data_IF_524826251624
#
_entry.id   IF_524826251624
#
_cell.length_a   1.000
_cell.length_b   1.000
_cell.length_c   1.000
_cell.angle_alpha   90.00
_cell.angle_beta   90.00
_cell.angle_gamma   90.00
#
_symmetry.space_group_name_H-M   'P 1'
#
loop_
_entity.id
_entity.type
_entity.pdbx_description
1 polymer ?
#
# COMPACT_ATOMS: atom_id res chain seq x y z
N UNK A 1 20.67 2.56 12.12
CA UNK A 1 19.74 1.95 12.96
C UNK A 1 18.91 0.97 12.99
N UNK A 2 18.67 -0.10 11.16
CA UNK A 2 17.87 -0.33 11.62
C UNK A 2 18.07 -1.69 10.82
N UNK A 3 19.28 -2.43 10.83
CA UNK A 3 19.90 -3.50 9.91
C UNK A 3 19.00 -4.80 10.16
N UNK A 4 18.14 -5.14 11.72
CA UNK A 4 17.97 -6.04 12.16
C UNK A 4 16.33 -6.23 12.15
N UNK A 5 15.98 -5.34 11.17
CA UNK A 5 14.50 -5.58 10.63
C UNK A 5 13.71 -5.90 9.69
N UNK A 6 12.85 -6.60 9.55
CA UNK A 6 12.42 -7.72 8.97
C UNK A 6 10.96 -7.52 9.09
N UNK A 7 10.23 -7.15 7.90
CA UNK A 7 8.71 -7.28 7.81
C UNK A 7 8.13 -8.84 6.90
N UNK A 8 7.62 -9.43 7.64
CA UNK A 8 6.59 -10.50 6.66
C UNK A 8 5.76 -9.96 5.67
N UNK A 9 6.07 -10.39 4.26
CA UNK A 9 5.52 -9.48 3.40
C UNK A 9 5.21 -10.94 2.55
N UNK A 10 3.54 -10.03 2.32
CA UNK A 10 3.14 -12.06 1.80
C UNK A 10 2.82 -11.02 0.03
N UNK A 11 3.11 -11.73 -0.94
CA UNK A 11 3.01 -11.56 -2.23
C UNK A 11 1.97 -12.31 -3.03
N UNK A 12 0.53 -11.83 -3.10
CA UNK A 12 -0.47 -12.64 -3.74
C UNK A 12 -0.09 -12.26 -5.40
N UNK A 13 0.19 -13.84 -5.90
CA UNK A 13 0.15 -13.98 -7.01
C UNK A 13 -0.82 -15.50 -7.61
N UNK A 14 -1.26 -15.52 -8.77
CA UNK A 14 -1.93 -16.36 -9.76
C UNK A 14 -0.93 -17.96 -9.82
N UNK A 15 -0.32 -18.91 -9.76
CA UNK A 15 -0.13 -20.01 -9.93
C UNK A 15 0.74 -19.51 -10.99
N UNK A 16 -0.39 -19.55 -11.92
CA UNK A 16 0.00 -19.30 -13.54
C UNK A 16 0.57 -18.72 -13.79
N UNK A 17 0.78 -17.39 -13.39
CA UNK A 17 1.17 -15.53 -14.07
C UNK A 17 2.72 -15.94 -13.12
N UNK A 18 3.81 -17.04 -13.98
CA UNK A 18 5.27 -17.32 -13.26
C UNK A 18 5.84 -15.95 -14.01
N UNK A 19 5.58 -15.12 -15.11
CA UNK A 19 6.26 -13.95 -15.62
C UNK A 19 5.67 -12.68 -14.37
N UNK A 20 4.91 -12.28 -13.87
CA UNK A 20 4.35 -11.75 -12.90
C UNK A 20 5.03 -11.61 -11.42
N UNK A 21 5.22 -13.27 -10.88
CA UNK A 21 6.07 -13.68 -10.23
C UNK A 21 7.33 -13.37 -10.41
N UNK A 22 7.98 -13.47 -11.00
CA UNK A 22 9.59 -13.63 -11.62
C UNK A 22 9.42 -11.91 -11.20
N UNK A 23 8.50 -10.89 -11.80
CA UNK A 23 8.99 -9.60 -12.17
C UNK A 23 8.83 -9.09 -10.59
N UNK A 24 8.14 -9.30 -9.58
CA UNK A 24 7.94 -9.05 -8.40
C UNK A 24 8.63 -9.23 -7.64
N UNK A 25 9.56 -10.45 -7.14
CA UNK A 25 10.25 -11.12 -6.75
C UNK A 25 11.35 -10.14 -7.07
N UNK A 26 12.26 -9.68 -8.37
CA UNK A 26 13.03 -9.01 -9.05
C UNK A 26 12.78 -7.40 -8.17
N UNK A 27 11.47 -6.94 -7.76
CA UNK A 27 11.41 -5.80 -7.06
C UNK A 27 11.82 -5.89 -5.78
N UNK A 28 12.01 -6.87 -5.12
CA UNK A 28 12.89 -7.29 -3.80
C UNK A 28 13.87 -7.90 -4.10
N UNK A 29 14.75 -8.18 -4.68
CA UNK A 29 16.19 -8.55 -4.75
C UNK A 29 17.07 -7.21 -4.13
N UNK A 30 17.70 -8.14 -3.12
CA UNK A 30 18.70 -7.35 -2.31
C UNK A 30 18.07 -6.50 -1.13
N UNK A 31 16.85 -6.23 -0.57
CA UNK A 31 15.91 -5.85 0.01
C UNK A 31 15.87 -6.85 1.57
N UNK A 32 16.37 -6.97 2.50
CA UNK A 32 16.88 -8.01 3.47
C UNK A 32 15.85 -7.13 4.49
N UNK A 33 15.18 -6.31 4.02
CA UNK A 33 14.13 -5.39 5.23
C UNK A 33 12.84 -6.32 5.01
N UNK A 34 12.72 -6.82 3.42
CA UNK A 34 11.43 -7.65 3.51
C UNK A 34 11.67 -9.51 3.65
N UNK A 35 10.53 -10.18 4.36
CA UNK A 35 10.84 -11.08 4.75
C UNK A 35 9.73 -12.02 3.67
N UNK A 36 10.40 -12.14 2.42
CA UNK A 36 9.14 -12.66 1.00
C UNK A 36 8.51 -14.03 1.42
N UNK A 37 6.96 -14.02 1.21
CA UNK A 37 6.22 -15.41 1.46
C UNK A 37 5.24 -15.58 0.38
N UNK A 38 5.98 -16.16 -0.67
CA UNK A 38 4.80 -15.85 -2.16
C UNK A 38 3.47 -16.47 -1.53
N UNK A 39 2.37 -16.13 -1.61
CA UNK A 39 0.72 -16.55 -1.69
C UNK A 39 -0.14 -17.01 -3.05
N UNK A 40 0.02 -18.26 -2.69
CA UNK A 40 -1.15 -18.53 -4.12
C UNK A 40 -2.34 -18.27 -4.21
N UNK A 41 -2.91 -17.06 -5.06
CA UNK A 41 -4.00 -16.31 -4.76
C UNK A 41 -5.27 -17.29 -5.16
N UNK A 42 -6.16 -17.19 -4.09
CA UNK A 42 -7.51 -17.86 -4.37
C UNK A 42 -8.20 -17.32 -5.76
N UNK A 43 -8.42 -18.09 -6.25
CA UNK A 43 -9.08 -18.17 -7.66
C UNK A 43 -11.21 -18.13 -7.78
N UNK A 44 -11.17 -17.15 -8.18
CA UNK A 44 -13.03 -16.86 -8.48
C UNK A 44 -12.90 -16.18 -9.79
N UNK A 45 -14.39 -16.21 -10.86
CA UNK A 45 -15.02 -15.67 -11.26
C UNK A 45 -14.82 -14.30 -11.56
N UNK A 46 -14.54 -13.66 -10.14
CA UNK A 46 -14.93 -12.29 -10.20
C UNK A 46 -13.12 -12.04 -8.85
N UNK A 47 -12.56 -11.67 -9.96
CA UNK A 47 -11.09 -11.46 -9.57
C UNK A 47 -10.52 -10.26 -8.50
N UNK A 48 -11.84 -9.37 -7.94
CA UNK A 48 -11.64 -8.47 -6.77
C UNK A 48 -11.96 -9.66 -5.48
N UNK A 49 -13.22 -10.72 -5.65
CA UNK A 49 -13.12 -11.87 -4.61
C UNK A 49 -12.19 -12.35 -4.45
N UNK A 50 -11.56 -12.68 -5.67
CA UNK A 50 -10.28 -13.67 -5.26
C UNK A 50 -9.40 -12.85 -4.70
N UNK A 51 -9.04 -11.97 -4.86
CA UNK A 51 -7.95 -11.19 -3.94
C UNK A 51 -8.54 -10.85 -2.75
N UNK A 52 -9.60 -10.05 -2.53
CA UNK A 52 -10.31 -10.14 -1.08
C UNK A 52 -9.61 -11.61 -0.30
N UNK A 53 -10.43 -12.84 -0.99
CA UNK A 53 -10.36 -13.95 -0.29
C UNK A 53 -9.05 -14.36 0.32
N UNK A 54 -7.53 -14.09 -1.06
CA UNK A 54 -6.33 -14.23 -0.73
C UNK A 54 -6.01 -13.30 0.43
N UNK A 55 -6.21 -12.26 0.31
CA UNK A 55 -6.00 -10.59 1.81
C UNK A 55 -6.85 -12.21 3.35
N UNK A 56 -7.76 -12.28 2.90
CA UNK A 56 -8.34 -13.37 4.12
C UNK A 56 -7.88 -14.43 4.51
N UNK A 57 -6.80 -14.92 3.78
CA UNK A 57 -6.33 -15.94 3.83
C UNK A 57 -4.76 -15.36 4.59
N UNK A 58 -4.29 -14.74 4.20
CA UNK A 58 -3.27 -14.74 4.90
C UNK A 58 -3.50 -13.94 6.25
N UNK A 59 -4.54 -12.64 6.37
CA UNK A 59 -4.76 -12.22 7.69
C UNK A 59 -5.39 -13.99 8.61
N UNK A 60 -5.72 -14.84 8.33
CA UNK A 60 -6.09 -15.67 9.31
C UNK A 60 -4.91 -16.76 9.33
N UNK A 61 -3.39 -16.62 8.56
CA UNK A 61 -2.41 -17.33 8.67
C UNK A 61 -2.01 -16.60 9.89
N UNK A 62 -2.02 -15.31 10.16
CA UNK A 62 -1.39 -14.37 11.25
C UNK A 62 -2.01 -13.99 12.27
N UNK A 63 -3.26 -13.79 12.28
CA UNK A 63 -3.91 -13.36 13.26
C UNK A 63 -3.88 -14.02 14.59
N UNK A 64 -3.65 -15.19 14.64
CA UNK A 64 -3.21 -15.67 16.09
C UNK A 64 -1.20 -15.82 15.98
N UNK A 65 -0.37 -15.22 15.37
CA UNK A 65 1.06 -15.27 15.50
C UNK A 65 0.87 -13.53 16.43
N UNK A 66 2.34 -13.28 16.47
CA UNK A 66 2.87 -12.36 17.37
C UNK A 66 3.49 -11.26 16.03
N UNK A 67 3.34 -11.00 14.92
CA UNK A 67 3.47 -10.47 13.92
C UNK A 67 2.14 -9.31 14.03
N UNK A 68 2.64 -8.17 14.30
CA UNK A 68 1.86 -7.00 14.73
C UNK A 68 1.83 -6.14 13.37
N UNK A 69 2.55 -6.42 12.86
CA UNK A 69 2.90 -5.37 11.45
C UNK A 69 3.15 -6.45 10.06
N UNK A 70 2.71 -6.60 9.11
CA UNK A 70 3.22 -7.23 7.65
C UNK A 70 2.56 -6.53 6.86
N UNK A 71 3.30 -6.78 5.46
CA UNK A 71 3.09 -6.49 4.14
C UNK A 71 2.08 -7.33 3.19
N UNK A 72 1.26 -6.49 2.72
CA UNK A 72 0.43 -7.59 1.57
C UNK A 72 0.79 -6.73 0.39
N UNK A 73 1.34 -7.68 -0.71
CA UNK A 73 2.19 -7.27 -2.33
C UNK A 73 1.41 -7.70 -3.22
N UNK A 74 0.94 -7.37 -3.90
CA UNK A 74 0.65 -8.01 -4.99
C UNK A 74 1.40 -7.87 -6.53
N UNK A 75 1.38 -9.07 -7.21
CA UNK A 75 2.73 -9.43 -8.14
C UNK A 75 2.77 -8.01 -9.37
N UNK A 76 2.13 -6.96 -9.37
CA UNK A 76 2.44 -5.86 -10.14
C UNK A 76 2.29 -4.81 -9.54
N UNK A 77 2.79 -5.28 -8.18
CA UNK A 77 3.79 -4.27 -7.82
C UNK A 77 5.12 -4.06 -8.22
N UNK A 78 5.91 -1.92 -8.41
CA UNK A 78 6.86 -1.59 -8.76
C UNK A 78 7.27 -0.34 -7.56
N UNK A 79 8.56 -1.14 -7.19
CA UNK A 79 9.49 0.28 -6.48
C UNK A 79 9.97 1.46 -7.17
N UNK A 80 9.36 2.65 -6.98
CA UNK A 80 9.99 3.76 -7.44
C UNK A 80 11.32 4.30 -6.91
N UNK A 81 11.78 5.34 -7.84
CA UNK A 81 12.97 6.07 -7.48
C UNK A 81 12.81 6.62 -5.52
N UNK A 82 11.88 6.81 -5.37
CA UNK A 82 11.68 7.00 -3.91
C UNK A 82 11.85 6.50 -2.72
N UNK A 83 11.96 5.17 -3.25
CA UNK A 83 11.84 3.72 -2.02
C UNK A 83 13.70 3.71 -1.47
N UNK A 84 13.32 4.20 -0.33
CA UNK A 84 14.71 4.24 0.77
C UNK A 84 14.49 3.31 1.72
N UNK A 85 15.31 2.66 1.96
CA UNK A 85 14.63 1.43 3.11
C UNK A 85 14.25 2.08 4.88
N UNK A 86 15.51 3.21 5.16
CA UNK A 86 15.51 3.45 6.19
C UNK A 86 14.28 4.64 6.50
N UNK A 87 14.34 5.19 5.51
CA UNK A 87 13.13 6.24 5.37
C UNK A 87 11.55 5.10 5.32
N UNK A 88 11.65 4.37 4.96
CA UNK A 88 10.42 3.16 5.10
C UNK A 88 10.20 2.75 6.05
N UNK A 89 10.98 1.80 6.74
CA UNK A 89 11.21 1.51 7.77
C UNK A 89 10.78 2.57 9.10
N UNK A 90 11.43 3.74 9.23
CA UNK A 90 11.28 4.15 10.28
C UNK A 90 9.67 4.99 9.88
N UNK A 91 9.09 5.24 8.54
CA UNK A 91 7.58 5.45 8.36
C UNK A 91 6.52 4.59 8.87
N UNK A 92 6.96 3.20 8.80
CA UNK A 92 6.45 2.00 9.44
C UNK A 92 6.14 2.07 11.17
N UNK A 93 7.30 2.48 11.78
CA UNK A 93 7.54 2.03 13.10
C UNK A 93 6.97 3.62 13.63
N UNK A 94 6.91 4.54 12.79
CA UNK A 94 6.29 5.99 13.50
C UNK A 94 4.84 5.64 13.52
N UNK A 95 4.14 5.24 12.12
CA UNK A 95 2.84 5.08 11.77
C UNK A 95 2.12 4.29 12.61
N UNK A 96 2.64 2.41 13.34
CA UNK A 96 2.53 2.15 14.49
C UNK A 96 2.55 2.77 15.68
N UNK A 97 3.27 3.85 15.77
CA UNK A 97 2.98 4.69 17.09
C UNK A 97 2.06 5.98 17.08
N UNK A 98 1.35 5.94 15.69
CA UNK A 98 0.36 6.88 15.50
C UNK A 98 -0.87 6.23 15.68
N UNK A 99 -0.70 4.87 15.84
CA UNK A 99 -2.35 4.00 15.71
C UNK A 99 -2.94 4.06 14.21
N UNK A 100 -2.28 3.84 13.52
CA UNK A 100 -2.46 3.60 11.77
C UNK A 100 -2.86 2.15 11.64
N UNK A 101 -3.58 1.53 10.93
CA UNK A 101 -4.07 0.34 11.01
C UNK A 101 -3.87 0.14 9.04
N UNK A 102 -3.79 1.17 8.32
CA UNK A 102 -3.12 0.47 7.01
C UNK A 102 -2.16 1.98 6.79
N UNK A 103 -0.81 1.63 6.05
CA UNK A 103 0.03 2.22 5.44
C UNK A 103 0.07 1.61 3.83
N UNK A 104 -0.06 2.68 3.07
CA UNK A 104 -0.20 2.51 1.52
C UNK A 104 1.49 3.06 1.03
N UNK A 105 1.82 2.30 0.76
CA UNK A 105 3.26 2.42 -0.02
C UNK A 105 3.52 3.53 -1.05
N UNK A 106 2.13 3.77 -1.93
CA UNK A 106 1.39 4.57 -3.26
C UNK A 106 -0.31 4.04 -3.67
N UNK A 107 -0.87 5.44 -4.07
CA UNK A 107 -2.18 5.24 -4.36
C UNK A 107 -2.94 5.63 -6.03
N UNK A 108 -3.33 4.84 -6.58
CA UNK A 108 -4.07 5.73 -7.72
C UNK A 108 -5.01 6.25 -7.80
N UNK A 109 -6.19 6.80 -6.31
CA UNK A 109 -6.97 7.71 -6.38
C UNK A 109 -7.32 8.13 -4.80
N UNK A 110 -7.28 8.79 -4.20
CA UNK A 110 -7.99 9.83 -3.47
C UNK A 110 -8.84 10.93 -3.40
N UNK A 111 -9.30 11.06 -2.40
CA UNK A 111 -10.32 12.41 -2.14
C UNK A 111 -9.75 13.59 -1.65
N UNK A 112 -9.32 13.77 -0.55
CA UNK A 112 -8.48 14.39 0.57
C UNK A 112 -7.06 13.50 1.12
N UNK A 113 -6.14 14.79 1.27
CA UNK A 113 -5.27 14.24 1.88
C UNK A 113 -4.44 15.46 3.25
N UNK A 114 -4.27 14.91 4.09
CA UNK A 114 -4.28 16.07 5.31
C UNK A 114 -2.24 15.70 5.76
N UNK A 115 -1.41 16.06 5.72
CA UNK A 115 -0.32 15.85 5.35
C UNK A 115 -0.05 15.25 7.54
N UNK A 116 0.27 14.66 7.70
CA UNK A 116 0.84 14.03 9.18
C UNK A 116 2.35 14.73 9.75
N UNK A 117 3.39 14.18 8.54
CA UNK A 117 4.43 14.64 8.38
C UNK A 117 4.96 14.79 7.07
N UNK A 118 6.29 14.88 6.76
CA UNK A 118 6.98 15.82 4.99
C UNK A 118 6.80 14.27 4.39
N UNK A 119 6.67 13.36 5.32
CA UNK A 119 6.30 11.70 4.33
C UNK A 119 5.20 10.95 4.60
N UNK A 120 4.68 11.07 5.33
CA UNK A 120 3.20 10.98 5.75
C UNK A 120 1.68 11.82 5.93
N UNK A 121 1.01 10.99 4.91
CA UNK A 121 -0.64 11.69 4.55
C UNK A 121 -1.77 10.92 4.97
N UNK A 122 -2.44 11.11 6.02
CA UNK A 122 -3.72 10.98 6.13
C UNK A 122 -4.67 10.73 4.74
N UNK A 123 -5.43 10.10 4.48
CA UNK A 123 -6.43 10.09 3.31
C UNK A 123 -7.74 9.65 3.68
N UNK A 124 -8.71 10.06 3.48
CA UNK A 124 -9.87 10.13 3.34
C UNK A 124 -10.61 8.30 2.66
N UNK A 125 -10.22 8.37 1.33
CA UNK A 125 -10.19 6.22 0.51
C UNK A 125 -9.12 6.63 -0.12
N UNK A 126 -8.59 5.12 -0.33
CA UNK A 126 -7.24 4.85 -1.08
C UNK A 126 -8.32 4.11 -2.24
N UNK A 127 -7.62 4.11 -3.80
CA UNK A 127 -7.91 3.43 -5.37
C UNK A 127 -6.03 2.67 -4.67
N UNK A 128 -6.08 1.35 -5.27
CA UNK A 128 -4.87 -0.09 -5.65
C UNK A 128 -4.04 -0.43 -4.22
N UNK A 129 -4.02 -1.60 -4.35
CA UNK A 129 -3.50 -2.28 -2.90
C UNK A 129 -2.25 -2.86 -3.10
N UNK A 130 -1.59 -2.34 -4.07
CA UNK A 130 -0.01 -3.23 -4.64
C UNK A 130 0.71 -3.83 -3.96
N UNK A 131 0.76 -2.30 -2.38
CA UNK A 131 1.99 -2.30 -1.73
C UNK A 131 1.23 -1.40 -0.43
N UNK A 132 0.28 -2.88 0.34
CA UNK A 132 0.20 -1.85 1.82
C UNK A 132 0.76 -2.57 3.24
N UNK A 133 0.82 -1.59 3.80
CA UNK A 133 1.49 -2.29 5.25
C UNK A 133 0.04 -2.51 6.52
N UNK A 134 -0.09 -3.47 6.54
CA UNK A 134 -1.12 -3.81 7.72
C UNK A 134 -0.95 -4.27 8.64
N UNK A 135 -1.67 -3.06 10.03
CA UNK A 135 -0.94 -3.12 11.67
C UNK A 135 -2.35 -4.30 12.05
N UNK A 136 -2.07 -4.62 13.09
CA UNK A 136 -2.95 -5.92 14.00
C UNK A 136 -4.52 -5.10 14.28
N UNK A 137 -4.49 -4.42 14.59
CA UNK A 137 -6.21 -3.63 14.89
C UNK A 137 -6.83 -3.99 13.41
N UNK A 138 -6.61 -3.85 12.25
CA UNK A 138 -7.32 -3.89 11.06
C UNK A 138 -7.55 -5.60 10.79
N UNK A 139 -7.11 -6.06 11.56
CA UNK A 139 -6.68 -7.85 10.81
C UNK A 139 -8.58 -8.50 11.55
N UNK A 140 -8.87 -8.46 12.65
CA UNK A 140 -10.17 -8.64 12.44
C UNK A 140 -11.31 -7.71 12.27
N UNK A 141 -11.13 -6.98 11.32
CA UNK A 141 -12.49 -6.30 10.71
C UNK A 141 -12.15 -6.63 9.39
N UNK A 142 -11.02 -7.11 8.53
CA UNK A 142 -11.04 -7.73 7.80
C UNK A 142 -11.66 -8.95 7.71
N UNK A 143 -11.59 -9.92 8.94
CA UNK A 143 -11.90 -10.72 9.30
C UNK A 143 -13.60 -11.09 9.21
N UNK A 144 -14.56 -9.71 9.57
CA UNK A 144 -15.45 -9.90 10.07
C UNK A 144 -16.55 -9.31 8.82
N UNK A 145 -15.92 -8.56 7.62
CA UNK A 145 -16.29 -8.13 6.83
C UNK A 145 -16.88 -9.45 5.86
N UNK A 146 -18.16 -8.91 5.21
CA UNK A 146 -19.31 -10.36 4.37
C UNK A 146 -18.37 -9.37 3.41
N UNK A 147 -17.58 -9.92 2.38
CA UNK A 147 -17.36 -9.19 1.13
C UNK A 147 -18.49 -9.55 -0.06
N UNK A 148 -19.03 -9.01 -0.73
CA UNK A 148 -19.94 -9.13 -1.99
C UNK A 148 -19.24 -9.23 -3.40
N UNK A 149 -19.94 -9.29 -4.01
CA UNK A 149 -19.35 -9.52 -5.84
C UNK A 149 -19.69 -8.06 -6.26
N UNK A 150 -19.57 -6.94 -5.63
CA UNK A 150 -19.75 -5.22 -6.27
C UNK A 150 -18.60 -4.56 -6.00
N UNK A 151 -17.84 -5.86 -4.26
CA UNK A 151 -17.05 -4.93 -3.79
C UNK A 151 -15.25 -4.86 -4.45
N UNK A 152 -14.49 -4.26 -4.23
CA UNK A 152 -13.05 -4.02 -4.14
C UNK A 152 -12.16 -3.97 -3.07
N UNK A 153 -10.84 -4.65 -2.86
CA UNK A 153 -10.96 -4.54 -1.67
C UNK A 153 -9.86 -3.10 -1.45
N UNK A 154 -9.65 -2.40 -2.20
CA UNK A 154 -9.29 -1.11 -1.73
C UNK A 154 -10.72 0.03 -1.55
N UNK A 155 -12.00 -0.57 -2.10
CA UNK A 155 -13.43 -0.20 -1.37
C UNK A 155 -13.10 -0.75 -0.16
N UNK A 156 -13.29 -1.53 0.45
CA UNK A 156 -13.61 -2.45 1.70
C UNK A 156 -12.72 -1.65 2.62
N UNK A 157 -11.02 -1.57 2.32
CA UNK A 157 -10.45 -1.62 2.90
C UNK A 157 -10.23 0.13 3.69
N UNK A 158 -11.06 1.17 2.25
CA UNK A 158 -11.29 2.32 2.42
C UNK A 158 -12.57 2.66 3.73
N UNK A 159 -13.27 2.25 3.41
CA UNK A 159 -14.67 1.87 4.53
C UNK A 159 -14.47 1.29 5.99
N UNK A 160 -13.67 0.50 6.10
CA UNK A 160 -13.47 -0.52 7.35
C UNK A 160 -12.37 0.27 8.12
N UNK A 161 -11.64 1.62 8.20
CA UNK A 161 -10.95 2.03 8.96
C UNK A 161 -10.43 3.53 8.15
N UNK A 162 -11.14 4.57 9.28
CA UNK A 162 -10.30 5.65 9.07
C UNK A 162 -8.80 6.02 9.59
N UNK A 163 -8.33 4.98 9.66
CA UNK A 163 -6.87 5.21 10.83
C UNK A 163 -5.97 4.58 9.36
N UNK A 164 -5.86 5.19 8.46
CA UNK A 164 -5.37 5.19 6.94
C UNK A 164 -4.48 5.99 6.90
N UNK A 165 -2.77 6.34 6.17
CA UNK A 165 -2.08 6.92 5.48
C UNK A 165 -1.32 6.35 4.46
N UNK A 166 -1.04 7.03 3.35
CA UNK A 166 0.09 6.81 2.37
C UNK A 166 1.17 7.71 2.49
N UNK A 167 2.25 6.81 2.27
CA UNK A 167 3.55 7.79 1.91
C UNK A 167 3.95 8.37 0.68
N UNK A 168 4.18 10.11 0.77
CA UNK A 168 4.31 10.49 -0.63
C UNK A 168 5.60 11.02 -0.35
N UNK A 169 6.80 11.41 -0.97
CA UNK A 169 6.68 10.64 -2.28
C UNK A 169 6.70 9.03 -2.43
N UNK A 170 5.31 8.75 -3.78
CA UNK A 170 4.94 7.04 -3.50
C UNK A 170 6.40 6.44 -4.08
N UNK A 171 6.41 5.02 -3.00
CA UNK A 171 7.20 4.56 -2.97
C UNK A 171 7.17 3.38 -3.95
N UNK A 172 5.51 2.87 -4.05
CA UNK A 172 5.16 2.13 -4.80
C UNK A 172 4.23 2.66 -6.07
N UNK A 173 4.31 1.91 -7.13
CA UNK A 173 3.06 1.77 -8.28
C UNK A 173 2.76 0.64 -8.64
N UNK A 174 1.44 0.75 -9.53
CA UNK A 174 1.30 -0.71 -10.05
C UNK A 174 1.96 -0.89 -11.56
N UNK A 175 2.56 -1.72 -11.85
CA UNK A 175 3.17 -2.02 -13.71
C UNK A 175 1.47 -2.35 -14.63
N UNK A 176 0.83 -2.00 -15.52
CA UNK A 176 0.33 -2.47 -16.31
C UNK A 176 0.73 -3.51 -17.00
N UNK A 177 0.78 -4.94 -17.09
CA UNK A 177 1.45 -5.99 -17.89
C UNK A 177 0.46 -5.92 -19.06
N UNK A 178 -0.57 -5.16 -19.15
CA UNK A 178 -1.34 -5.22 -20.53
C UNK A 178 -2.47 -6.38 -20.61
N UNK A 179 -2.26 -7.18 -19.47
CA UNK A 179 -3.69 -8.57 -19.58
C UNK A 179 -4.38 -8.20 -17.64
N UNK A 180 -5.27 -7.94 -17.71
CA UNK A 180 -6.08 -8.28 -15.83
C UNK A 180 -6.93 -9.43 -16.12
N UNK A 181 -7.35 -10.25 -15.14
CA UNK A 181 -8.04 -11.03 -14.94
C UNK A 181 -9.44 -10.67 -13.75
N UNK A 182 -9.31 -9.09 -13.25
CA UNK A 182 -9.48 -8.90 -12.33
C UNK A 182 -10.91 -8.07 -12.53
N UNK A 183 -10.78 -7.40 -13.92
CA UNK A 183 -12.12 -6.49 -14.15
C UNK A 183 -12.37 -6.36 -15.48
N UNK A 184 -12.97 -6.35 -16.80
CA UNK A 184 -13.73 -6.72 -17.49
C UNK A 184 -14.22 -5.49 -17.83
N UNK A 185 -14.08 -4.19 -17.10
CA UNK A 185 -14.39 -3.52 -17.04
C UNK A 185 -13.23 -1.87 -17.00
N UNK A 186 -12.16 -2.64 -16.49
CA UNK A 186 -10.77 -2.04 -16.66
C UNK A 186 -9.82 -2.32 -18.15
N UNK A 187 -10.05 -3.74 -18.41
CA UNK A 187 -9.25 -4.85 -19.62
C UNK A 187 -9.96 -3.92 -20.94
N UNK A 188 -10.70 -2.71 -21.34
CA UNK A 188 -11.34 -2.03 -22.54
C UNK A 188 -10.01 -0.91 -22.90
N UNK A 189 -9.34 -0.51 -21.98
CA UNK A 189 -8.07 0.39 -21.78
C UNK A 189 -7.00 0.16 -21.29
N UNK A 190 -5.68 -0.14 -21.69
CA UNK A 190 -4.45 -0.42 -21.36
C UNK A 190 -3.65 1.07 -21.07
N UNK A 191 -3.71 1.24 -19.54
CA UNK A 191 -2.85 2.92 -19.09
C UNK A 191 -3.76 3.60 -18.51
N UNK A 192 -4.87 2.71 -18.36
CA UNK A 192 -5.90 3.40 -17.05
C UNK A 192 -5.22 3.36 -15.68
N UNK A 193 -4.44 2.85 -15.12
CA UNK A 193 -3.83 2.31 -13.73
C UNK A 193 -3.03 2.97 -14.16
N UNK A 194 -2.06 3.48 -15.10
CA UNK A 194 -0.89 4.70 -14.95
C UNK A 194 -1.69 5.99 -14.47
N UNK A 195 -2.57 6.40 -16.22
CA UNK A 195 -3.27 7.23 -15.56
C UNK A 195 -3.66 7.63 -14.16
N UNK A 196 -4.32 6.76 -13.87
CA UNK A 196 -4.70 6.96 -12.21
C UNK A 196 -3.50 7.51 -11.31
N UNK A 197 -2.55 6.72 -11.24
CA UNK A 197 -1.38 6.78 -10.25
C UNK A 197 -0.77 7.80 -10.85
N UNK A 198 -0.50 8.79 -12.15
CA UNK A 198 -0.40 10.24 -12.72
C UNK A 198 -1.32 11.10 -11.69
N UNK A 199 -2.61 10.57 -11.75
CA UNK A 199 -3.61 12.00 -11.60
C UNK A 199 -2.90 12.01 -9.90
N UNK A 200 -2.77 11.00 -9.20
CA UNK A 200 -3.05 10.85 -7.59
C UNK A 200 -1.45 11.39 -7.66
N UNK A 201 -0.55 11.48 -8.20
CA UNK A 201 0.71 12.08 -7.67
C UNK A 201 1.00 13.86 -8.09
N UNK A 202 0.28 14.10 -9.14
CA UNK A 202 -0.06 15.36 -9.38
C UNK A 202 -0.83 15.74 -8.08
N UNK A 203 -1.82 15.71 -8.02
CA UNK A 203 -2.51 15.86 -7.04
C UNK A 203 -1.73 16.00 -5.35
N UNK A 204 -1.21 14.87 -5.01
CA UNK A 204 -0.01 14.61 -3.67
C UNK A 204 1.30 15.64 -3.87
N UNK A 205 1.40 16.03 -5.02
CA UNK A 205 2.84 16.44 -5.05
C UNK A 205 2.13 18.53 -5.01
N UNK A 206 1.03 18.30 -5.09
CA UNK A 206 0.47 20.19 -4.61
C UNK A 206 0.68 20.35 -3.06
N UNK A 207 -0.33 19.24 -2.40
CA UNK A 207 -0.27 19.01 -1.35
C UNK A 207 1.08 18.63 -0.53
N UNK A 208 1.90 18.07 -1.37
CA UNK A 208 3.02 17.92 -0.17
C UNK A 208 4.36 19.49 -0.61
N UNK A 209 4.22 20.03 -2.01
CA UNK A 209 4.97 20.95 -1.78
C UNK A 209 3.69 21.91 -0.79
N UNK A 210 2.67 22.19 -1.01
CA UNK A 210 2.23 23.12 0.55
C UNK A 210 2.72 23.17 1.90
N UNK A 211 3.06 21.58 2.37
CA UNK A 211 3.33 21.22 3.43
C UNK A 211 4.83 21.65 3.59
N UNK A 212 5.80 21.74 2.81
CA UNK A 212 7.19 21.86 2.61
C UNK A 212 7.24 22.93 3.21
N UNK A 213 6.62 24.15 2.20
CA UNK A 213 6.55 25.46 2.79
C UNK A 213 6.30 25.74 3.84
N UNK A 214 5.19 25.16 4.40
CA UNK A 214 4.40 25.05 5.87
C UNK A 214 5.57 25.05 6.52
N UNK A 215 6.62 23.97 6.45
CA UNK A 215 7.43 23.45 7.81
C UNK A 215 8.46 24.32 7.64
N UNK A 216 9.04 24.38 6.44
CA UNK A 216 10.04 25.68 5.86
C UNK A 216 9.96 27.02 6.91
N UNK A 217 8.56 27.91 6.59
CA UNK A 217 8.27 28.64 7.53
C UNK A 217 8.16 28.71 8.93
N UNK A 218 7.86 27.78 9.20
CA UNK A 218 7.78 27.69 11.01
C UNK A 218 9.26 27.18 11.71
N UNK A 219 10.34 26.51 10.60
CA UNK A 219 11.58 26.39 11.00
C UNK A 219 12.32 27.87 10.94
N UNK A 220 12.16 28.67 10.32
CA UNK A 220 12.64 30.13 9.89
C UNK A 220 12.08 31.49 11.25
N UNK A 221 11.05 31.03 11.43
CA UNK A 221 10.21 31.84 12.43
C UNK A 221 10.23 31.20 13.95
N UNK A 222 11.21 29.83 14.26
CA UNK A 222 11.45 29.58 15.68
C UNK A 222 12.74 29.73 15.82
N UNK A 223 13.73 30.13 14.38
CA UNK A 223 15.20 30.67 15.11
C UNK A 223 14.97 32.33 15.39
N UNK A 224 14.00 32.62 14.39
CA UNK A 224 14.02 34.66 14.68
C UNK A 224 13.67 34.67 15.92
N UNK A 225 12.96 33.99 16.56
CA UNK A 225 12.57 33.85 18.25
C UNK A 225 14.12 33.77 19.31
N UNK A 226 15.01 32.59 18.53
CA UNK A 226 16.60 32.39 19.56
C UNK A 226 17.20 33.54 19.61
#
# INVERSE_FOLDING_TARGET
MYSDISISTYIINLKERTDRLDYVLSQFAGKPEFDIHPVEACTHSIGAVGLWHSIVKIIHQVNDGEDDVIIICEDDHTFTDEYDRNRFIQNVIDAAGQGVELLSGGIGGFGNAVPITSERYWIDWLWCTQFIVLYRPIYKKILDYEFKDTDTADGVLSEITSHKMVLYPFISIQKDFGYSDVTRANDEISGKITEHFNQADEKMNIYHQANLRYLQNKHTADVEKL
#
